data_IF_513140577955
#
_entry.id   IF_513140577955
#
_cell.length_a   1.000
_cell.length_b   1.000
_cell.length_c   1.000
_cell.angle_alpha   90.00
_cell.angle_beta   90.00
_cell.angle_gamma   90.00
#
_symmetry.space_group_name_H-M   'P 1'
#
loop_
_entity.id
_entity.type
_entity.pdbx_description
1 polymer ?
#
# COMPACT_ATOMS: atom_id res chain seq x y z
N UNK A 1 19.19 -77.73 12.46
CA UNK A 1 19.69 -76.20 11.30
C UNK A 1 18.13 -75.84 10.82
N UNK A 2 17.04 -75.50 11.65
CA UNK A 2 16.06 -74.83 11.06
C UNK A 2 15.60 -73.60 10.91
N UNK A 3 15.07 -72.80 10.10
CA UNK A 3 14.48 -71.46 10.06
C UNK A 3 14.10 -70.58 10.85
N UNK A 4 14.86 -69.22 10.97
CA UNK A 4 13.87 -68.08 11.73
C UNK A 4 13.54 -67.43 10.97
N UNK A 5 11.75 -67.45 11.04
CA UNK A 5 10.86 -66.78 10.75
C UNK A 5 10.13 -65.71 12.11
N UNK A 6 10.28 -64.23 12.41
CA UNK A 6 9.80 -63.76 13.00
C UNK A 6 9.22 -62.77 12.26
N UNK A 7 7.82 -62.29 12.21
CA UNK A 7 7.32 -61.26 11.73
C UNK A 7 7.11 -60.29 12.89
N UNK A 8 7.37 -59.55 13.26
CA UNK A 8 7.06 -58.34 14.31
C UNK A 8 5.93 -57.23 13.79
N UNK A 9 5.16 -57.56 13.27
CA UNK A 9 3.86 -56.19 13.52
C UNK A 9 3.65 -55.48 14.99
N UNK A 10 4.46 -54.56 14.83
CA UNK A 10 4.48 -53.86 16.37
C UNK A 10 3.55 -52.73 15.98
N UNK A 11 2.11 -53.57 16.43
CA UNK A 11 1.31 -52.72 16.66
C UNK A 11 1.32 -51.97 18.18
N UNK A 12 1.37 -50.27 17.78
CA UNK A 12 1.39 -49.83 19.34
C UNK A 12 -0.05 -49.58 19.52
N UNK A 13 -0.35 -49.34 21.05
CA UNK A 13 -2.06 -49.33 20.81
C UNK A 13 -1.92 -47.59 20.96
N UNK A 14 -3.14 -46.81 20.13
CA UNK A 14 -3.73 -45.81 20.14
C UNK A 14 -4.03 -45.04 21.44
N UNK A 15 -3.15 -44.74 22.41
CA UNK A 15 -3.80 -43.82 23.27
C UNK A 15 -4.81 -42.79 23.41
N UNK A 16 -6.17 -42.91 23.60
CA UNK A 16 -6.69 -41.38 22.71
C UNK A 16 -6.60 -40.01 23.53
N UNK A 17 -6.04 -39.79 24.80
CA UNK A 17 -6.38 -38.85 25.85
C UNK A 17 -5.34 -38.08 25.51
N UNK A 18 -3.84 -38.21 25.21
CA UNK A 18 -3.09 -37.08 24.50
C UNK A 18 -2.71 -36.10 23.25
N UNK A 19 -3.48 -36.50 22.41
CA UNK A 19 -3.67 -35.98 21.26
C UNK A 19 -3.60 -34.77 20.59
N UNK A 20 -4.18 -33.98 21.69
CA UNK A 20 -5.05 -32.65 21.67
C UNK A 20 -4.81 -31.42 22.13
N UNK A 21 -3.05 -31.37 21.76
CA UNK A 21 -2.58 -30.11 22.63
C UNK A 21 -2.41 -29.53 21.11
N UNK A 22 -2.47 -29.92 20.09
CA UNK A 22 -1.92 -29.17 18.88
C UNK A 22 -2.89 -28.62 18.03
N UNK A 23 -3.03 -28.10 17.03
CA UNK A 23 -4.17 -27.37 16.14
C UNK A 23 -4.34 -28.64 15.06
N UNK A 24 -5.35 -29.17 14.58
CA UNK A 24 -5.58 -29.78 13.60
C UNK A 24 -4.76 -29.34 12.38
N UNK A 25 -4.82 -28.05 11.77
CA UNK A 25 -3.79 -27.78 10.99
C UNK A 25 -1.93 -27.82 11.04
N UNK A 26 -1.38 -27.61 12.30
CA UNK A 26 -0.40 -27.58 12.80
C UNK A 26 0.18 -29.57 12.56
N UNK A 27 -0.96 -30.27 13.06
CA UNK A 27 -0.60 -31.80 12.66
C UNK A 27 -0.55 -31.97 11.34
N UNK A 28 -1.46 -31.54 10.20
CA UNK A 28 -1.20 -31.58 8.85
C UNK A 28 -0.12 -31.18 8.62
N UNK A 29 0.59 -29.39 9.15
CA UNK A 29 1.83 -29.18 8.95
C UNK A 29 2.55 -30.15 9.25
N UNK A 30 3.09 -30.57 10.34
CA UNK A 30 3.88 -31.90 10.75
C UNK A 30 4.24 -32.84 9.81
N UNK A 31 3.03 -33.41 9.24
CA UNK A 31 2.62 -34.78 9.21
C UNK A 31 3.46 -34.40 7.23
N UNK A 32 3.21 -33.10 6.94
CA UNK A 32 4.12 -32.45 5.22
C UNK A 32 5.30 -32.74 5.38
N UNK A 33 5.74 -31.62 6.60
CA UNK A 33 7.28 -31.79 6.94
C UNK A 33 8.09 -32.70 7.28
N UNK A 34 7.65 -34.13 8.20
CA UNK A 34 8.01 -35.39 7.99
C UNK A 34 7.56 -36.14 6.58
N UNK A 35 6.64 -36.03 5.61
CA UNK A 35 7.08 -36.47 4.61
C UNK A 35 7.91 -35.77 3.73
N UNK A 36 8.01 -34.49 3.70
CA UNK A 36 9.34 -34.21 3.02
C UNK A 36 10.74 -34.14 3.43
N UNK A 37 10.79 -34.50 4.47
CA UNK A 37 12.25 -34.85 5.64
C UNK A 37 12.64 -36.02 5.16
N UNK A 38 11.44 -36.98 5.13
CA UNK A 38 12.43 -38.56 4.89
C UNK A 38 13.24 -39.05 3.78
N UNK A 39 14.06 -40.17 3.50
CA UNK A 39 15.02 -40.06 2.68
C UNK A 39 13.85 -39.92 1.45
N UNK A 40 14.60 -40.44 -0.02
CA UNK A 40 14.32 -40.55 -0.94
C UNK A 40 14.88 -41.75 -1.32
N UNK A 41 14.09 -42.62 -2.16
CA UNK A 41 14.09 -43.98 -2.63
C UNK A 41 15.20 -43.83 -3.65
N UNK A 42 15.80 -45.10 -4.49
CA UNK A 42 16.46 -44.86 -5.53
C UNK A 42 15.54 -44.87 -6.81
N UNK A 43 13.95 -45.03 -6.41
CA UNK A 43 13.02 -44.80 -7.72
C UNK A 43 12.68 -43.35 -7.55
N UNK A 44 13.55 -42.49 -6.97
CA UNK A 44 12.75 -41.28 -6.57
C UNK A 44 11.26 -41.09 -6.00
N UNK A 45 11.27 -41.84 -5.18
CA UNK A 45 9.74 -42.24 -4.15
C UNK A 45 10.38 -41.68 -3.35
N UNK A 46 9.02 -40.69 -1.99
CA UNK A 46 9.78 -40.45 -0.44
C UNK A 46 9.44 -41.70 0.46
N UNK A 47 10.09 -42.13 0.88
CA UNK A 47 10.20 -43.22 2.07
C UNK A 47 8.76 -43.31 2.57
N UNK A 48 8.69 -42.29 3.32
CA UNK A 48 7.80 -41.88 4.24
C UNK A 48 6.61 -41.83 3.54
N UNK A 49 5.16 -42.88 3.37
CA UNK A 49 4.21 -42.95 2.50
C UNK A 49 3.40 -41.98 3.65
N UNK A 50 2.03 -41.05 2.50
CA UNK A 50 1.22 -40.56 3.00
C UNK A 50 0.29 -41.17 3.82
N UNK A 51 -0.04 -42.36 3.77
CA UNK A 51 -0.69 -43.34 4.48
C UNK A 51 -0.15 -43.68 5.93
N UNK A 52 1.15 -43.28 6.02
CA UNK A 52 1.50 -43.44 7.27
C UNK A 52 1.73 -42.40 7.79
N UNK A 53 2.61 -41.36 7.52
CA UNK A 53 2.01 -39.49 8.12
C UNK A 53 0.29 -39.95 8.62
N UNK A 54 -0.29 -40.18 7.61
CA UNK A 54 -2.26 -39.76 7.70
C UNK A 54 -2.18 -40.35 9.06
N UNK A 55 -1.61 -41.78 9.70
CA UNK A 55 -2.04 -42.26 10.70
C UNK A 55 -1.38 -42.25 11.99
N UNK A 56 0.16 -41.90 11.52
CA UNK A 56 0.87 -41.22 12.87
C UNK A 56 0.99 -39.98 12.91
N UNK A 57 0.41 -39.00 12.61
CA UNK A 57 -0.20 -37.81 13.09
C UNK A 57 -1.84 -37.57 12.82
N UNK A 58 -2.25 -38.74 12.96
CA UNK A 58 -3.94 -38.85 12.76
C UNK A 58 -4.34 -38.04 12.11
N UNK A 59 -4.21 -37.73 10.89
CA UNK A 59 -4.81 -36.61 10.11
C UNK A 59 -5.79 -37.57 9.03
N UNK A 60 -6.95 -36.89 8.68
CA UNK A 60 -7.11 -37.72 7.24
C UNK A 60 -6.40 -37.49 6.21
N UNK A 61 -6.23 -38.82 5.62
CA UNK A 61 -5.55 -38.53 4.28
C UNK A 61 -5.92 -38.23 3.20
N UNK A 62 -7.31 -37.91 3.02
CA UNK A 62 -7.85 -37.00 1.73
C UNK A 62 -7.58 -35.41 2.43
N UNK A 63 -7.54 -34.67 3.25
CA UNK A 63 -6.96 -33.44 3.52
C UNK A 63 -5.29 -33.20 3.76
N UNK A 64 -4.65 -34.28 4.16
CA UNK A 64 -3.00 -34.45 3.68
C UNK A 64 -2.62 -33.99 2.36
N UNK A 65 -3.87 -34.87 1.67
CA UNK A 65 -3.18 -35.11 0.20
C UNK A 65 -3.38 -33.99 -0.70
N UNK A 66 -4.71 -33.33 -0.36
CA UNK A 66 -5.09 -32.02 -0.88
C UNK A 66 -4.06 -30.81 -0.36
N UNK A 67 -3.73 -30.76 0.70
CA UNK A 67 -2.57 -30.17 0.99
C UNK A 67 -0.80 -29.96 0.48
N UNK A 68 -0.85 -31.43 0.56
CA UNK A 68 0.62 -31.93 -0.56
C UNK A 68 0.50 -31.28 -1.69
N UNK A 69 -0.67 -31.12 -2.52
CA UNK A 69 -1.28 -30.98 -3.44
C UNK A 69 -1.14 -29.13 -4.04
N UNK A 70 -0.67 -28.88 -2.69
CA UNK A 70 -0.75 -27.05 -2.39
C UNK A 70 -2.38 -26.30 -2.49
N UNK A 71 -3.51 -27.18 -2.20
CA UNK A 71 -4.82 -26.64 -1.41
C UNK A 71 -4.43 -26.39 -0.21
N UNK A 72 -5.25 -24.69 -0.17
CA UNK A 72 -4.93 -23.66 0.94
C UNK A 72 -6.07 -23.73 1.72
N UNK A 73 -5.99 -23.39 3.18
CA UNK A 73 -6.42 -23.36 3.98
C UNK A 73 -8.15 -22.74 3.92
N UNK A 74 -8.79 -23.15 4.51
CA UNK A 74 -10.27 -22.33 4.04
C UNK A 74 -10.35 -20.73 4.59
N UNK A 75 -9.15 -20.46 5.56
CA UNK A 75 -8.84 -19.20 5.88
C UNK A 75 -8.20 -18.27 4.98
N UNK A 76 -6.78 -18.93 4.45
CA UNK A 76 -6.72 -18.52 3.30
C UNK A 76 -7.00 -18.56 1.90
N UNK A 77 -8.10 -18.97 1.80
CA UNK A 77 -9.10 -19.01 0.25
C UNK A 77 -9.73 -17.96 0.10
N UNK A 78 -10.48 -17.85 1.76
CA UNK A 78 -11.69 -16.83 2.31
C UNK A 78 -10.77 -15.71 2.65
N UNK A 79 -9.63 -15.25 1.93
CA UNK A 79 -8.73 -14.06 2.49
C UNK A 79 -9.19 -12.89 1.55
N UNK A 80 -9.47 -13.11 0.20
CA UNK A 80 -9.95 -12.43 -0.90
C UNK A 80 -11.50 -11.88 -0.23
N UNK A 81 -12.14 -12.43 0.56
CA UNK A 81 -13.56 -12.15 0.55
C UNK A 81 -13.58 -11.10 2.32
N UNK A 82 -12.03 -10.41 2.30
CA UNK A 82 -12.00 -10.41 3.80
C UNK A 82 -12.26 -8.53 2.96
N UNK A 83 -13.04 -8.34 4.12
CA UNK A 83 -13.12 -5.82 3.91
C UNK A 83 -12.48 -5.37 4.20
N UNK A 84 -11.06 -5.68 5.26
CA UNK A 84 -9.65 -5.53 4.92
C UNK A 84 -8.80 -6.15 4.76
N UNK A 85 -7.89 -5.67 4.13
CA UNK A 85 -6.35 -6.41 3.51
C UNK A 85 -5.82 -6.48 4.78
N UNK A 86 -4.43 -7.71 4.99
CA UNK A 86 -3.77 -7.93 6.14
C UNK A 86 -3.10 -6.90 6.39
N UNK A 87 -2.31 -5.61 5.22
CA UNK A 87 -1.77 -4.24 5.92
C UNK A 87 -3.08 -3.79 6.56
N UNK A 88 -4.31 -3.24 5.99
CA UNK A 88 -5.71 -2.35 6.61
C UNK A 88 -5.63 -2.89 7.84
N UNK A 89 -5.52 -3.85 8.27
CA UNK A 89 -5.47 -4.69 9.63
C UNK A 89 -4.35 -4.52 10.39
N UNK A 90 -3.62 -4.62 10.12
CA UNK A 90 -1.92 -4.26 10.46
C UNK A 90 -2.39 -2.47 10.97
N UNK A 91 -2.93 -1.52 10.53
CA UNK A 91 -3.08 -0.33 10.52
C UNK A 91 -3.81 -0.39 11.97
N UNK A 92 -4.79 -1.29 11.82
CA UNK A 92 -5.83 -1.47 13.28
C UNK A 92 -4.98 -1.73 14.33
N UNK A 93 -3.99 -2.68 14.30
CA UNK A 93 -3.21 -3.50 15.72
C UNK A 93 -2.77 -2.16 15.78
N UNK A 94 -1.38 -1.15 15.27
CA UNK A 94 -0.78 -0.65 15.79
C UNK A 94 -1.82 0.73 16.27
N UNK A 95 -3.10 1.04 15.57
CA UNK A 95 -3.28 1.87 16.40
C UNK A 95 -3.82 1.36 17.81
N UNK A 96 -4.46 0.13 17.74
CA UNK A 96 -4.58 -0.61 19.51
C UNK A 96 -3.66 -0.45 20.42
N UNK A 97 -2.71 -0.92 19.92
CA UNK A 97 -1.46 -0.63 21.10
C UNK A 97 -0.87 0.54 21.08
N UNK A 98 -1.24 1.50 20.03
CA UNK A 98 -0.75 3.14 20.63
C UNK A 98 -1.67 3.63 21.41
N UNK A 99 -3.16 2.84 21.75
CA UNK A 99 -4.24 3.65 22.75
C UNK A 99 -4.21 2.71 24.06
N UNK A 100 -4.00 1.64 23.58
CA UNK A 100 -3.21 0.90 24.49
C UNK A 100 -1.68 1.25 25.96
N UNK A 101 -0.85 1.82 25.31
CA UNK A 101 0.39 2.95 25.58
C UNK A 101 -0.26 4.21 26.26
N UNK A 102 -1.53 4.34 25.60
CA UNK A 102 -1.72 5.89 26.32
C UNK A 102 -2.71 5.50 27.59
N UNK A 103 -3.04 3.80 28.06
CA UNK A 103 -4.04 4.06 29.18
C UNK A 103 -5.04 3.79 28.33
N UNK A 104 -5.58 4.15 27.50
CA UNK A 104 -6.79 4.01 26.45
C UNK A 104 -7.51 2.78 26.37
N UNK A 105 -8.34 2.25 27.18
CA UNK A 105 -9.15 0.85 26.71
C UNK A 105 -9.88 1.35 25.31
N UNK A 106 -9.37 0.55 24.28
CA UNK A 106 -10.43 0.46 23.07
C UNK A 106 -11.32 -0.69 22.63
N UNK A 107 -12.64 0.17 23.16
CA UNK A 107 -14.27 -0.55 22.88
C UNK A 107 -14.18 -1.52 21.92
N UNK A 108 -15.18 -2.88 21.79
CA UNK A 108 -15.39 -3.46 20.11
C UNK A 108 -16.03 -2.51 19.40
N UNK A 109 -16.94 -1.78 19.43
CA UNK A 109 -17.36 -0.23 18.54
C UNK A 109 -16.61 0.79 18.43
N UNK A 110 -15.37 1.64 19.07
CA UNK A 110 -14.47 2.02 18.49
C UNK A 110 -13.62 1.70 17.63
N UNK A 111 -13.60 0.17 17.52
CA UNK A 111 -12.59 -0.63 16.41
C UNK A 111 -13.33 -1.38 15.15
N UNK A 112 -14.63 -1.15 15.19
CA UNK A 112 -15.78 -1.05 14.35
C UNK A 112 -15.77 -0.20 13.60
N UNK A 113 -15.72 1.47 14.52
CA UNK A 113 -15.85 2.25 13.68
C UNK A 113 -14.64 3.12 12.89
N UNK A 114 -13.43 2.46 13.85
CA UNK A 114 -12.11 3.02 12.93
C UNK A 114 -11.41 1.95 11.58
N UNK A 115 -12.38 0.70 11.78
CA UNK A 115 -12.38 -0.11 10.80
C UNK A 115 -13.18 -0.12 9.59
N UNK A 116 -14.30 0.66 9.69
CA UNK A 116 -15.42 1.65 8.75
C UNK A 116 -14.39 2.66 8.38
N UNK A 117 -13.51 3.36 9.10
CA UNK A 117 -12.96 4.59 8.34
C UNK A 117 -12.42 4.30 7.35
N UNK A 118 -11.49 3.07 7.53
CA UNK A 118 -10.23 2.65 6.85
C UNK A 118 -10.46 1.83 5.46
N UNK A 119 -11.77 1.39 5.86
CA UNK A 119 -12.53 0.36 4.84
C UNK A 119 -13.66 1.25 3.62
N UNK A 120 -14.30 2.65 4.39
CA UNK A 120 -15.17 2.92 4.08
C UNK A 120 -16.75 2.15 3.42
N UNK A 121 -16.78 1.09 4.56
CA UNK A 121 -17.67 0.06 4.30
C UNK A 121 -18.38 -0.27 5.77
N UNK A 122 -19.34 -0.55 6.00
CA UNK A 122 -19.80 -1.06 7.83
C UNK A 122 -19.57 -2.37 7.57
N UNK A 123 -18.45 -2.62 9.02
CA UNK A 123 -18.08 -4.38 9.66
C UNK A 123 -19.01 -4.75 10.34
N UNK A 124 -19.65 -5.85 9.93
CA UNK A 124 -20.14 -7.01 10.27
C UNK A 124 -20.47 -7.03 12.08
N UNK A 125 -21.37 -6.49 12.60
CA UNK A 125 -21.60 -7.14 14.32
C UNK A 125 -20.51 -8.12 15.10
N UNK A 126 -19.96 -8.96 14.32
CA UNK A 126 -19.12 -10.18 14.89
C UNK A 126 -17.47 -9.66 14.47
N UNK A 127 -17.43 -8.72 13.56
CA UNK A 127 -15.91 -8.18 12.87
C UNK A 127 -14.78 -7.80 14.08
N UNK A 128 -15.32 -7.04 14.90
CA UNK A 128 -14.24 -6.52 16.16
C UNK A 128 -13.96 -8.24 16.81
N UNK A 129 -14.88 -9.24 17.41
CA UNK A 129 -14.53 -10.16 18.19
C UNK A 129 -13.89 -11.17 16.95
N UNK A 130 -14.07 -11.26 15.77
CA UNK A 130 -13.26 -12.04 15.07
C UNK A 130 -11.62 -12.05 15.00
N UNK A 131 -11.61 -9.98 14.88
CA UNK A 131 -10.43 -9.40 14.77
C UNK A 131 -9.34 -10.03 16.15
N UNK A 132 -10.26 -9.78 17.24
CA UNK A 132 -9.39 -10.22 18.37
C UNK A 132 -9.07 -11.51 18.67
N UNK A 133 -10.19 -12.49 17.83
CA UNK A 133 -9.68 -13.69 17.42
C UNK A 133 -8.30 -14.18 16.60
N UNK A 134 -8.21 -13.52 15.66
CA UNK A 134 -6.81 -13.23 14.87
C UNK A 134 -5.75 -12.86 15.40
N UNK A 135 -5.65 -11.50 16.45
CA UNK A 135 -4.32 -11.09 16.75
C UNK A 135 -4.48 -11.34 18.27
N UNK A 136 -3.70 -12.60 18.75
CA UNK A 136 -3.67 -12.94 19.66
C UNK A 136 -3.00 -11.79 20.74
N UNK A 137 -2.19 -11.27 19.83
CA UNK A 137 -1.15 -10.48 20.78
C UNK A 137 -1.66 -9.20 21.54
N UNK A 138 -2.93 -8.93 20.86
CA UNK A 138 -3.71 -7.89 21.70
C UNK A 138 -4.59 -8.55 22.82
N UNK A 139 -4.84 -9.71 23.14
CA UNK A 139 -5.20 -10.11 24.39
C UNK A 139 -4.74 -9.96 25.09
N UNK A 140 -4.86 -8.97 26.00
CA UNK A 140 -4.75 -8.82 27.22
C UNK A 140 -4.91 -9.40 28.21
N UNK A 141 -4.10 -10.05 28.70
CA UNK A 141 -4.21 -10.93 30.33
C UNK A 141 -5.37 -9.72 31.67
N UNK A 142 -6.08 -10.58 31.78
CA UNK A 142 -6.61 -9.82 32.98
C UNK A 142 -5.66 -9.64 33.69
N UNK A 143 -5.46 -8.56 34.31
CA UNK A 143 -4.97 -7.89 35.08
C UNK A 143 -5.30 -8.58 36.72
N UNK A 144 -4.93 -9.26 37.42
CA UNK A 144 -5.86 -9.09 38.86
C UNK A 144 -5.45 -8.05 39.26
N UNK A 145 -6.62 -7.49 39.83
CA UNK A 145 -6.54 -5.93 40.57
C UNK A 145 -6.24 -6.53 41.77
N UNK A 146 -4.74 -6.29 42.57
CA UNK A 146 -4.74 -6.29 43.44
C UNK A 146 -5.63 -5.24 44.63
N UNK A 147 -5.87 -5.22 45.50
CA UNK A 147 -6.55 -4.63 46.24
C UNK A 147 -5.68 -2.92 46.99
N UNK A 148 -6.59 -1.70 47.21
CA UNK A 148 -6.46 -0.76 47.62
C UNK A 148 -5.90 -1.19 48.89
N UNK A 149 -4.75 -0.48 49.79
CA UNK A 149 -4.25 -0.07 51.05
C UNK A 149 -4.34 1.48 51.21
N UNK A 150 -5.28 1.60 52.18
CA UNK A 150 -5.35 3.26 52.89
C UNK A 150 -4.24 2.97 54.26
N UNK A 151 -3.18 4.47 53.85
CA UNK A 151 -2.46 4.14 55.15
C UNK A 151 -3.13 5.27 55.73
N UNK A 152 -3.50 5.73 57.09
CA UNK A 152 -3.69 6.78 57.88
C UNK A 152 -2.82 7.52 58.73
N UNK A 153 -2.81 8.92 58.86
CA UNK A 153 -2.04 9.93 59.76
C UNK A 153 -1.93 8.89 60.67
N UNK A 154 -0.81 9.52 61.52
CA UNK A 154 -0.34 9.15 63.02
C UNK A 154 0.47 10.57 63.33
N UNK A 155 0.02 11.60 64.71
CA UNK A 155 0.33 12.48 65.81
C UNK A 155 1.40 12.24 66.41
N UNK A 156 2.29 12.76 67.15
CA UNK A 156 2.51 12.13 68.19
C UNK A 156 3.74 13.74 69.18
N UNK A 157 3.18 14.38 69.73
CA UNK A 157 3.45 15.17 71.29
C UNK A 157 5.05 14.64 71.80
N UNK A 158 5.23 15.16 72.62
CA UNK A 158 5.63 17.04 73.51
C UNK A 158 7.32 16.91 73.21
N UNK A 159 7.47 17.53 74.25
CA UNK A 159 7.37 19.07 75.16
C UNK A 159 8.41 19.93 75.33
N UNK A 160 8.02 20.73 75.31
CA UNK A 160 8.95 22.23 76.13
C UNK A 160 10.37 22.68 76.29
N UNK A 161 10.67 23.75 76.72
CA UNK A 161 10.27 24.69 77.11
C UNK A 161 11.16 26.59 76.22
N UNK A 162 10.03 27.59 76.68
CA UNK A 162 11.04 28.89 77.16
C UNK A 162 12.20 29.56 76.94
N UNK A 163 12.46 30.62 76.50
CA UNK A 163 11.07 31.91 76.73
C UNK A 163 11.84 33.04 75.42
N UNK A 164 11.10 34.54 75.81
CA UNK A 164 10.93 35.54 74.72
C UNK A 164 12.31 36.19 74.41
N UNK A 165 12.00 37.42 73.80
CA UNK A 165 11.94 38.00 72.06
C UNK A 165 13.22 38.87 71.75
N UNK A 166 13.19 39.27 70.76
CA UNK A 166 13.64 40.40 69.70
C UNK A 166 13.95 40.86 68.57
N UNK A 167 13.45 41.91 67.70
CA UNK A 167 14.15 42.52 66.71
C UNK A 167 14.33 41.98 65.00
N UNK A 168 13.34 42.61 64.52
CA UNK A 168 13.98 43.38 63.09
C UNK A 168 14.81 42.65 62.05
N UNK A 169 14.37 41.96 60.61
CA UNK A 169 14.41 42.32 59.50
C UNK A 169 13.37 41.60 58.29
N UNK A 170 12.61 42.95 58.30
CA UNK A 170 13.11 43.23 56.39
C UNK A 170 13.04 42.31 55.30
N UNK A 171 11.82 42.72 54.55
CA UNK A 171 11.98 42.84 53.41
C UNK A 171 12.32 41.40 52.98
N UNK A 172 10.92 41.08 52.37
CA UNK A 172 10.75 40.17 51.11
C UNK A 172 8.56 39.94 50.89
N UNK A 173 8.72 41.26 49.84
CA UNK A 173 7.05 40.74 49.91
C UNK A 173 6.41 39.92 49.37
N UNK A 174 5.42 39.06 49.31
CA UNK A 174 4.79 38.13 49.09
C UNK A 174 4.30 39.00 47.99
N UNK A 175 5.27 38.33 46.44
CA UNK A 175 4.43 38.71 45.37
C UNK A 175 3.38 37.85 44.78
N UNK A 176 2.09 38.08 45.60
CA UNK A 176 0.57 36.51 44.83
C UNK A 176 1.48 36.33 43.24
N UNK A 177 1.78 35.09 43.19
CA UNK A 177 1.77 34.52 41.73
C UNK A 177 0.05 34.54 41.64
N UNK A 178 -0.43 35.56 40.69
CA UNK A 178 -1.64 35.33 39.92
C UNK A 178 -1.64 34.27 38.92
N UNK A 179 -2.07 33.63 38.87
CA UNK A 179 -2.08 32.15 37.81
C UNK A 179 -2.37 33.04 36.81
N UNK A 180 -1.63 32.74 35.69
CA UNK A 180 -1.62 33.27 34.10
C UNK A 180 -2.97 32.80 33.98
N UNK A 181 -4.60 33.93 33.79
CA UNK A 181 -5.02 33.18 33.07
C UNK A 181 -4.75 32.72 31.58
N UNK A 182 -5.34 31.38 31.00
CA UNK A 182 -5.22 30.69 30.17
C UNK A 182 -5.66 32.14 28.84
N UNK A 183 -4.71 32.76 28.20
CA UNK A 183 -4.78 33.78 27.28
C UNK A 183 -4.77 32.96 26.06
N UNK A 184 -5.89 32.99 25.32
CA UNK A 184 -5.71 32.07 23.98
C UNK A 184 -5.12 32.01 23.17
N UNK A 185 -4.12 31.36 23.01
CA UNK A 185 -2.84 31.69 22.54
C UNK A 185 -2.58 32.04 21.01
N UNK A 186 -4.03 31.56 20.45
CA UNK A 186 -4.66 31.79 18.85
C UNK A 186 -6.02 32.35 18.96
N UNK A 187 -5.69 33.53 19.53
CA UNK A 187 -6.88 34.32 19.12
C UNK A 187 -7.13 34.78 17.75
N UNK A 188 -7.99 35.08 16.90
CA UNK A 188 -8.19 35.36 15.75
C UNK A 188 -8.44 37.00 15.84
N UNK A 189 -7.39 37.83 15.46
CA UNK A 189 -7.37 39.20 15.44
C UNK A 189 -7.70 40.23 13.98
N UNK A 190 -8.46 40.51 13.67
CA UNK A 190 -9.07 41.19 13.24
C UNK A 190 -10.32 41.02 11.98
N UNK A 191 -10.48 39.99 12.15
CA UNK A 191 -12.38 39.46 11.71
C UNK A 191 -13.14 41.00 11.48
N UNK A 192 -13.54 41.01 10.60
CA UNK A 192 -14.24 42.50 10.00
C UNK A 192 -15.23 42.27 10.69
N UNK A 193 -16.61 43.38 10.85
CA UNK A 193 -17.73 43.06 11.32
C UNK A 193 -19.06 42.65 10.19
N UNK A 194 -19.73 41.96 10.88
CA UNK A 194 -21.21 41.58 9.71
C UNK A 194 -21.59 42.45 9.10
N UNK A 195 -21.10 42.37 7.66
CA UNK A 195 -22.39 43.72 6.67
C UNK A 195 -23.50 43.72 6.78
N UNK A 196 -23.67 45.38 6.82
CA UNK A 196 -25.58 45.40 7.25
C UNK A 196 -26.49 45.24 6.05
N UNK A 197 -27.67 45.24 6.48
CA UNK A 197 -28.75 44.34 5.39
C UNK A 197 -28.96 45.45 4.21
N UNK A 198 -27.96 46.19 3.76
CA UNK A 198 -28.38 47.21 2.54
C UNK A 198 -26.77 46.69 1.66
N UNK A 199 -25.68 45.85 2.28
CA UNK A 199 -24.42 45.63 1.52
C UNK A 199 -24.55 45.17 0.07
N UNK A 200 -23.58 45.36 -1.14
CA UNK A 200 -24.20 45.19 -2.31
C UNK A 200 -23.12 43.55 -1.80
N UNK A 201 -23.51 42.99 -3.49
CA UNK A 201 -22.79 41.86 -3.80
C UNK A 201 -20.92 41.91 -3.92
N UNK A 202 -20.98 42.89 -3.97
CA UNK A 202 -19.30 43.35 -3.78
C UNK A 202 -19.04 43.24 -2.79
N UNK A 203 -19.65 43.98 -1.74
CA UNK A 203 -19.02 44.20 -0.53
C UNK A 203 -18.84 42.54 0.28
N UNK A 204 -19.88 42.36 -0.13
CA UNK A 204 -19.85 40.94 0.30
C UNK A 204 -18.66 39.63 -0.30
N UNK A 205 -18.58 39.95 -1.52
CA UNK A 205 -17.21 39.64 -2.01
C UNK A 205 -15.58 40.24 -1.41
N UNK A 206 -15.65 41.21 -0.85
CA UNK A 206 -14.30 41.94 -0.32
C UNK A 206 -14.68 41.48 0.78
N UNK A 207 -15.26 40.68 1.79
CA UNK A 207 -15.28 40.48 3.40
C UNK A 207 -15.19 38.85 2.80
N UNK A 208 -15.56 38.15 2.09
CA UNK A 208 -15.01 36.77 1.89
C UNK A 208 -14.16 36.81 1.90
N UNK A 209 -13.31 37.46 0.59
CA UNK A 209 -11.66 37.54 0.11
C UNK A 209 -10.83 38.08 1.10
N UNK A 210 -11.29 39.03 2.35
CA UNK A 210 -10.71 39.22 3.27
C UNK A 210 -10.84 38.10 4.75
N UNK A 211 -11.64 38.30 4.27
CA UNK A 211 -11.76 36.22 5.61
C UNK A 211 -11.30 35.51 5.36
N UNK A 212 -10.60 34.80 3.88
CA UNK A 212 -10.01 33.78 3.42
C UNK A 212 -8.81 34.09 3.27
N UNK A 213 -8.18 34.78 3.61
CA UNK A 213 -6.85 35.81 3.21
C UNK A 213 -6.72 35.90 5.03
N UNK A 214 -7.64 36.28 5.90
CA UNK A 214 -7.30 35.98 7.44
C UNK A 214 -6.91 34.79 8.15
N UNK A 215 -7.66 33.31 6.97
CA UNK A 215 -7.67 31.88 7.69
C UNK A 215 -6.68 31.51 7.34
N UNK A 216 -6.50 31.64 5.83
CA UNK A 216 -4.69 31.77 5.32
C UNK A 216 -3.63 32.26 6.15
N UNK A 217 -3.49 33.19 6.35
CA UNK A 217 -2.46 33.52 7.21
C UNK A 217 -2.41 32.97 8.74
N UNK A 218 -3.45 32.88 9.56
CA UNK A 218 -3.72 32.00 11.14
C UNK A 218 -3.05 30.57 11.14
N UNK A 219 -3.34 29.52 9.64
CA UNK A 219 -3.16 28.44 9.37
C UNK A 219 -1.41 28.58 9.45
N UNK A 220 -0.63 29.50 8.84
CA UNK A 220 0.70 29.57 8.50
C UNK A 220 1.03 29.92 10.06
N UNK A 221 0.71 30.61 10.88
CA UNK A 221 0.61 30.72 12.08
C UNK A 221 1.01 29.96 13.02
N UNK A 222 0.02 29.09 13.05
CA UNK A 222 -0.44 28.20 13.27
C UNK A 222 0.53 26.81 13.42
N UNK A 223 1.30 26.84 12.07
CA UNK A 223 1.71 25.68 11.52
C UNK A 223 3.40 26.10 11.99
N UNK A 224 3.34 27.53 11.99
CA UNK A 224 5.06 28.10 12.52
C UNK A 224 5.27 27.75 13.93
N UNK A 225 4.35 28.04 14.90
CA UNK A 225 4.14 27.66 16.30
C UNK A 225 4.20 26.55 16.63
N UNK A 226 3.50 25.36 15.56
CA UNK A 226 3.90 23.58 16.15
C UNK A 226 5.20 23.28 15.43
N UNK A 227 5.65 23.56 14.72
CA UNK A 227 6.76 23.61 14.40
C UNK A 227 8.43 23.86 15.67
N UNK A 228 8.19 25.23 15.59
CA UNK A 228 8.73 25.62 16.82
C UNK A 228 8.55 24.67 18.54
N UNK A 229 7.32 24.00 18.73
CA UNK A 229 7.10 23.22 19.90
C UNK A 229 7.68 21.90 19.44
N UNK A 230 7.24 21.50 18.10
CA UNK A 230 8.08 19.84 17.70
C UNK A 230 9.69 20.35 17.54
N UNK A 231 10.20 21.49 18.06
CA UNK A 231 11.44 21.48 17.52
C UNK A 231 12.25 21.38 19.11
N UNK A 232 11.42 22.26 20.08
CA UNK A 232 11.62 22.38 21.62
C UNK A 232 11.53 20.84 22.25
N UNK A 233 10.26 20.64 21.69
CA UNK A 233 10.55 18.69 21.94
C UNK A 233 11.30 17.80 22.15
N UNK A 234 12.37 17.85 20.61
CA UNK A 234 13.02 16.98 20.36
C UNK A 234 14.40 17.68 21.30
N UNK A 235 14.73 18.97 21.34
CA UNK A 235 15.98 19.50 22.17
C UNK A 235 15.50 19.29 23.68
N UNK A 236 14.51 19.15 24.46
CA UNK A 236 14.42 18.76 25.43
C UNK A 236 14.48 16.99 25.47
N UNK A 237 13.97 16.21 24.61
CA UNK A 237 14.33 14.49 24.87
C UNK A 237 15.23 14.62 24.74
N UNK A 238 16.65 15.45 23.99
CA UNK A 238 18.13 15.70 23.94
C UNK A 238 18.56 16.08 25.08
N UNK A 239 18.23 17.06 25.52
CA UNK A 239 19.00 17.56 27.12
C UNK A 239 18.66 16.57 27.84
N UNK A 240 17.27 15.94 27.92
CA UNK A 240 16.97 14.67 29.29
C UNK A 240 17.73 13.53 29.26
N UNK A 241 18.11 13.10 27.51
CA UNK A 241 18.84 11.99 27.23
C UNK A 241 20.46 12.55 27.65
N UNK A 242 20.80 13.66 27.60
CA UNK A 242 22.42 14.41 27.87
C UNK A 242 22.48 14.05 29.80
N UNK A 243 21.30 14.66 30.19
CA UNK A 243 21.51 14.88 31.80
C UNK A 243 20.88 13.94 31.93
N UNK A 244 20.23 12.86 31.89
CA UNK A 244 19.91 11.61 32.99
C UNK A 244 20.47 10.22 31.71
N UNK A 245 20.42 10.38 30.92
CA UNK A 245 21.68 9.43 30.22
C UNK A 245 23.13 9.99 30.58
N UNK A 246 23.75 10.21 31.74
CA UNK A 246 24.88 10.14 31.83
C UNK A 246 25.90 9.09 31.72
N UNK A 247 26.38 9.92 29.98
CA UNK A 247 27.02 8.16 29.33
C UNK A 247 27.72 7.52 30.14
N UNK A 248 27.13 6.39 30.10
CA UNK A 248 27.81 4.68 30.22
C UNK A 248 28.51 4.71 29.10
N UNK A 249 29.86 6.20 29.24
CA UNK A 249 30.73 5.58 28.53
C UNK A 249 31.48 4.44 28.63
N UNK A 250 31.40 3.46 27.08
CA UNK A 250 31.70 2.22 27.32
C UNK A 250 33.05 1.58 28.07
N UNK A 251 33.07 2.06 29.62
CA UNK A 251 34.31 1.04 30.05
C UNK A 251 34.43 -0.24 29.37
N UNK A 252 35.69 -0.08 28.72
CA UNK A 252 35.43 -1.42 28.24
C UNK A 252 36.02 -2.37 29.16
N UNK A 253 34.92 -3.34 29.09
CA UNK A 253 35.23 -4.81 29.79
C UNK A 253 36.63 -5.45 29.97
N UNK A 254 37.94 -4.43 30.60
CA UNK A 254 39.45 -5.00 30.35
C UNK A 254 39.00 -5.90 31.54
N UNK A 255 39.22 -6.93 31.31
CA UNK A 255 39.15 -8.04 32.63
C UNK A 255 40.43 -8.11 32.82
N UNK A 256 40.66 -7.47 33.91
CA UNK A 256 41.47 -7.92 34.69
C UNK A 256 42.48 -8.90 35.41
N UNK A 257 43.37 -8.92 35.08
CA UNK A 257 44.12 -10.84 34.98
C UNK A 257 44.50 -10.99 36.60
N UNK A 258 44.26 -9.88 37.86
CA UNK A 258 44.20 -9.86 39.53
C UNK A 258 42.80 -10.46 39.93
N UNK A 259 41.90 -10.67 39.11
CA UNK A 259 40.44 -11.18 39.67
C UNK A 259 40.52 -12.85 39.57
N UNK A 260 41.64 -13.63 39.48
CA UNK A 260 42.04 -14.95 39.62
C UNK A 260 41.91 -15.59 40.38
N UNK A 261 40.38 -16.26 41.01
CA UNK A 261 39.75 -16.96 41.92
C UNK A 261 39.04 -18.40 41.44
N UNK A 262 38.45 -17.98 40.53
CA UNK A 262 37.18 -18.81 40.08
C UNK A 262 37.28 -18.34 38.20
N UNK A 263 37.84 -19.00 37.59
CA UNK A 263 38.11 -19.03 35.80
C UNK A 263 36.93 -20.48 35.57
N UNK A 264 36.25 -20.92 36.31
CA UNK A 264 35.56 -22.44 36.51
C UNK A 264 34.36 -22.29 36.52
N UNK A 265 33.40 -20.88 36.64
CA UNK A 265 32.10 -21.31 36.33
C UNK A 265 31.71 -20.88 34.87
N UNK A 266 30.14 -21.89 34.51
CA UNK A 266 30.12 -22.11 33.13
C UNK A 266 29.58 -20.81 32.59
N UNK A 267 28.83 -19.66 33.39
CA UNK A 267 28.84 -18.18 32.60
C UNK A 267 29.96 -17.58 32.18
N UNK A 268 31.34 -17.74 32.59
CA UNK A 268 32.43 -17.29 32.77
C UNK A 268 33.05 -17.63 31.18
N UNK A 269 32.71 -18.75 30.76
CA UNK A 269 33.36 -19.71 29.60
C UNK A 269 32.33 -18.93 28.64
N UNK A 270 31.52 -18.93 28.84
CA UNK A 270 30.32 -18.64 27.83
C UNK A 270 30.66 -17.07 27.91
N UNK A 271 30.75 -16.38 28.48
CA UNK A 271 30.78 -14.93 28.34
C UNK A 271 32.13 -14.61 27.17
N UNK A 272 33.15 -15.67 27.83
CA UNK A 272 34.63 -15.40 27.14
C UNK A 272 34.01 -15.98 25.41
N UNK A 273 33.51 -17.19 25.28
CA UNK A 273 33.18 -17.81 23.87
C UNK A 273 32.12 -16.97 23.21
N UNK A 274 31.23 -16.20 23.84
CA UNK A 274 31.01 -15.33 23.09
C UNK A 274 31.47 -13.71 22.50
N UNK A 275 32.35 -13.32 23.38
CA UNK A 275 33.21 -12.39 23.22
C UNK A 275 34.17 -12.94 22.05
N UNK A 276 34.37 -13.82 22.21
CA UNK A 276 35.66 -14.23 20.83
C UNK A 276 34.91 -14.65 19.82
N UNK A 277 33.39 -15.40 19.55
CA UNK A 277 32.40 -15.43 18.56
C UNK A 277 31.60 -13.94 17.77
N UNK A 278 31.46 -12.97 18.59
CA UNK A 278 31.17 -11.52 18.76
C UNK A 278 32.43 -11.06 18.06
N UNK A 279 33.41 -11.47 18.20
CA UNK A 279 34.97 -10.52 17.05
C UNK A 279 34.85 -10.99 16.27
N UNK A 280 34.83 -12.63 15.95
CA UNK A 280 35.14 -13.46 14.72
C UNK A 280 34.16 -13.22 13.94
N UNK A 281 32.65 -13.01 14.32
CA UNK A 281 31.82 -12.39 13.34
C UNK A 281 31.54 -10.87 12.99
N UNK A 282 32.12 -10.02 13.70
CA UNK A 282 32.40 -8.28 13.18
C UNK A 282 33.69 -8.52 11.93
N UNK A 283 34.66 -9.28 11.92
CA UNK A 283 35.73 -9.23 10.82
C UNK A 283 34.53 -10.13 9.73
N UNK A 284 34.05 -11.27 9.44
CA UNK A 284 33.03 -11.86 8.99
C UNK A 284 32.26 -10.58 8.06
N UNK A 285 31.48 -9.63 8.98
CA UNK A 285 30.45 -8.79 8.88
C UNK A 285 31.06 -7.30 8.12
N UNK A 286 32.26 -7.07 8.33
CA UNK A 286 33.49 -6.30 7.59
C UNK A 286 33.84 -6.47 6.14
N UNK A 287 34.31 -7.79 5.78
CA UNK A 287 34.40 -8.81 4.91
C UNK A 287 33.04 -8.41 3.92
N UNK A 288 32.26 -9.17 3.95
CA UNK A 288 31.25 -9.43 3.48
C UNK A 288 30.38 -8.07 3.21
N UNK A 289 30.86 -6.88 3.97
CA UNK A 289 30.15 -5.52 3.72
C UNK A 289 30.63 -4.98 2.55
N UNK A 290 31.93 -5.27 2.24
CA UNK A 290 32.40 -5.02 1.07
C UNK A 290 31.87 -5.81 -0.45
N UNK A 291 31.70 -6.84 -0.23
CA UNK A 291 30.68 -7.74 -1.17
C UNK A 291 29.44 -7.20 -0.93
N UNK A 292 28.25 -6.81 -0.33
CA UNK A 292 27.12 -6.11 -0.26
C UNK A 292 27.17 -4.93 -1.01
N UNK A 293 28.20 -4.10 -0.54
CA UNK A 293 28.41 -2.76 -1.20
C UNK A 293 28.93 -3.19 -3.10
N UNK A 294 29.34 -4.48 -3.67
CA UNK A 294 29.95 -4.41 -5.01
C UNK A 294 28.92 -4.83 -5.37
N UNK A 295 27.89 -5.70 -4.77
CA UNK A 295 26.75 -6.23 -5.22
C UNK A 295 25.55 -5.68 -5.41
N UNK A 296 25.32 -4.36 -4.36
CA UNK A 296 24.52 -3.41 -4.71
C UNK A 296 24.80 -2.70 -5.85
N UNK A 297 26.36 -2.17 -6.29
CA UNK A 297 26.72 -1.47 -7.09
C UNK A 297 26.29 -2.22 -8.63
N UNK A 298 26.49 -3.47 -8.52
CA UNK A 298 26.43 -4.14 -10.18
C UNK A 298 24.92 -5.08 -10.13
N UNK A 299 23.97 -4.32 -9.22
CA UNK A 299 22.65 -4.75 -9.37
C UNK A 299 22.20 -3.46 -10.01
N UNK A 300 22.49 -2.32 -9.20
CA UNK A 300 22.31 -1.27 -9.82
C UNK A 300 22.32 -0.35 -11.30
N UNK A 301 23.90 -1.08 -11.67
CA UNK A 301 24.55 -1.20 -13.14
C UNK A 301 24.04 -1.82 -14.01
N UNK A 302 23.45 -3.21 -13.77
CA UNK A 302 22.33 -4.05 -14.49
C UNK A 302 21.15 -3.52 -15.23
N UNK A 303 20.76 -2.58 -14.07
CA UNK A 303 19.40 -2.21 -14.03
C UNK A 303 19.29 -1.20 -14.93
N UNK A 304 20.43 -0.11 -15.10
CA UNK A 304 20.55 0.59 -16.15
C UNK A 304 20.69 0.25 -17.38
N UNK A 305 21.46 -0.89 -17.63
CA UNK A 305 21.91 -1.63 -18.80
C UNK A 305 21.03 -2.27 -19.58
N UNK A 306 19.60 -2.55 -18.75
CA UNK A 306 18.50 -3.53 -18.83
C UNK A 306 17.68 -2.10 -19.45
N UNK A 307 17.89 -1.27 -19.18
CA UNK A 307 16.47 0.15 -19.61
C UNK A 307 16.99 0.12 -20.67
N UNK A 308 18.26 1.10 -20.51
CA UNK A 308 19.10 1.36 -21.86
C UNK A 308 18.76 0.39 -23.05
N UNK A 309 19.29 -0.98 -23.24
CA UNK A 309 18.48 -1.93 -24.12
C UNK A 309 17.13 -2.12 -24.08
N UNK A 310 16.62 -2.02 -23.12
CA UNK A 310 14.94 -1.98 -23.77
C UNK A 310 14.58 -0.24 -24.09
N UNK A 311 15.34 0.47 -24.00
CA UNK A 311 15.10 1.91 -24.61
C UNK A 311 15.94 1.90 -26.23
N UNK A 312 17.06 1.38 -26.40
CA UNK A 312 17.45 1.05 -27.86
C UNK A 312 16.52 -0.06 -28.67
N UNK A 313 15.78 -1.00 -28.06
CA UNK A 313 15.37 -1.85 -28.83
C UNK A 313 13.87 -1.02 -29.30
N UNK A 314 12.70 -0.24 -28.57
CA UNK A 314 11.58 0.69 -28.33
C UNK A 314 12.08 1.26 -29.52
N UNK A 315 13.06 2.39 -29.51
CA UNK A 315 13.19 2.85 -30.48
C UNK A 315 13.82 2.15 -31.90
N UNK A 316 14.01 1.58 -32.11
CA UNK A 316 14.28 0.86 -33.31
C UNK A 316 13.17 -0.09 -33.88
N UNK A 317 11.86 -0.37 -32.41
CA UNK A 317 10.76 -0.53 -33.20
C UNK A 317 9.88 0.80 -33.55
N UNK A 318 10.29 1.76 -32.89
CA UNK A 318 9.54 2.95 -33.28
C UNK A 318 9.92 3.63 -34.94
N UNK A 319 11.02 3.68 -34.94
CA UNK A 319 11.79 3.53 -36.47
C UNK A 319 11.43 2.81 -37.46
N UNK A 320 11.42 1.28 -36.90
CA UNK A 320 10.61 0.65 -38.41
C UNK A 320 9.21 1.12 -38.42
N UNK A 321 8.84 1.07 -37.12
CA UNK A 321 6.83 1.55 -37.62
C UNK A 321 6.99 2.80 -38.13
N UNK A 322 7.55 3.35 -38.45
CA UNK A 322 7.48 5.20 -38.90
C UNK A 322 7.96 4.74 -40.85
N UNK A 323 8.66 4.06 -40.70
CA UNK A 323 9.44 3.20 -42.24
C UNK A 323 8.35 2.84 -42.68
N UNK A 324 7.42 1.66 -41.66
CA UNK A 324 6.35 1.11 -42.56
C UNK A 324 5.14 1.87 -42.91
N UNK A 325 4.57 2.70 -41.87
CA UNK A 325 3.82 3.90 -42.00
C UNK A 325 4.23 4.88 -43.49
N UNK A 326 5.43 5.50 -43.10
CA UNK A 326 6.23 6.05 -44.71
C UNK A 326 5.75 5.24 -45.83
N UNK A 327 5.93 4.27 -46.20
CA UNK A 327 5.81 3.45 -47.26
C UNK A 327 3.50 3.20 -47.30
N UNK A 328 3.72 3.07 -46.49
CA UNK A 328 2.03 3.01 -46.62
C UNK A 328 1.55 3.93 -46.98
N UNK A 329 1.56 5.25 -46.12
CA UNK A 329 1.04 6.96 -47.24
C UNK A 329 1.83 6.90 -48.57
N UNK A 330 3.16 6.67 -49.25
CA UNK A 330 3.07 6.76 -50.36
C UNK A 330 2.41 5.97 -51.09
N UNK A 331 2.53 4.47 -50.59
CA UNK A 331 1.33 3.61 -51.55
C UNK A 331 0.04 3.93 -51.54
N UNK A 332 -0.58 4.40 -50.91
CA UNK A 332 -1.60 5.28 -50.94
C UNK A 332 -1.84 6.15 -51.93
N UNK A 333 -0.49 7.16 -51.59
CA UNK A 333 -0.50 8.41 -52.41
C UNK A 333 -0.50 8.21 -53.91
N UNK A 334 0.62 6.78 -54.12
CA UNK A 334 0.34 6.45 -55.72
C UNK A 334 -1.21 5.55 -56.02
N UNK A 335 -1.87 5.41 -55.23
CA UNK A 335 -2.76 4.95 -55.35
C UNK A 335 -4.25 5.37 -55.78
N UNK A 336 -4.24 6.57 -55.07
CA UNK A 336 -5.05 7.94 -55.46
C UNK A 336 -4.51 8.45 -56.81
N UNK A 337 -3.50 8.57 -56.89
CA UNK A 337 -3.20 9.37 -58.23
C UNK A 337 -3.17 8.30 -59.30
N UNK A 338 -3.05 6.71 -59.30
CA UNK A 338 -3.74 5.94 -60.13
C UNK A 338 -5.43 6.04 -60.53
N UNK A 339 -6.17 5.91 -59.30
CA UNK A 339 -7.51 6.44 -59.51
C UNK A 339 -7.98 7.61 -60.28
N UNK A 340 -7.34 9.00 -59.36
CA UNK A 340 -7.77 10.03 -60.43
C UNK A 340 -7.50 10.28 -62.13
N UNK A 341 -6.09 9.27 -62.35
CA UNK A 341 -6.05 9.00 -63.47
C UNK A 341 -6.87 8.27 -64.12
N UNK A 342 -7.79 7.43 -63.64
CA UNK A 342 -8.76 6.40 -64.13
C UNK A 342 -10.15 7.60 -64.37
N UNK A 343 -10.24 8.24 -63.47
CA UNK A 343 -11.43 8.65 -63.23
C UNK A 343 -11.45 10.11 -64.30
N UNK A 344 -10.27 10.39 -64.57
CA UNK A 344 -10.35 11.86 -65.34
C UNK A 344 -10.27 11.00 -67.42
N UNK A 345 -10.14 9.73 -67.25
CA UNK A 345 -10.05 8.81 -68.50
C UNK A 345 -11.58 8.24 -68.93
N UNK A 346 -12.23 8.31 -67.40
CA UNK A 346 -13.42 7.43 -67.72
C UNK A 346 -14.54 8.78 -67.58
N UNK A 347 -14.29 9.99 -67.68
CA UNK A 347 -15.06 10.97 -67.84
C UNK A 347 -14.73 11.96 -68.85
N UNK A 348 -13.42 11.42 -69.30
CA UNK A 348 -13.48 11.99 -71.11
C UNK A 348 -13.94 10.93 -71.86
N UNK A 349 -13.97 9.75 -71.23
CA UNK A 349 -14.89 8.83 -72.46
C UNK A 349 -16.24 8.99 -72.10
N UNK A 350 -16.91 9.61 -71.22
CA UNK A 350 -18.66 9.45 -70.76
C UNK A 350 -18.30 10.80 -71.65
N UNK A 351 -17.66 11.96 -71.76
CA UNK A 351 -17.87 13.06 -72.34
C UNK A 351 -17.87 12.83 -73.51
N UNK A 352 -17.33 12.15 -74.38
CA UNK A 352 -16.93 11.97 -75.83
C UNK A 352 -18.25 10.58 -76.38
N UNK A 353 -18.71 10.53 -75.43
CA UNK A 353 -20.11 8.98 -75.91
C UNK A 353 -21.25 10.19 -75.64
N UNK A 354 -21.25 11.19 -74.75
CA UNK A 354 -22.51 11.83 -74.24
C UNK A 354 -22.94 13.10 -75.46
N UNK A 355 -21.32 13.56 -76.23
CA UNK A 355 -21.18 14.32 -77.35
C UNK A 355 -21.99 13.52 -78.82
N UNK A 356 -21.52 12.06 -79.13
CA UNK A 356 -21.99 11.38 -79.83
C UNK A 356 -22.79 11.15 -79.80
N UNK A 357 -23.63 10.91 -78.69
CA UNK A 357 -25.05 10.76 -78.38
C UNK A 357 -26.28 12.07 -78.76
N UNK A 358 -25.55 13.34 -78.71
CA UNK A 358 -25.84 15.01 -78.75
C UNK A 358 -25.90 14.95 -80.39
N UNK A 359 -25.16 14.36 -81.20
CA UNK A 359 -24.63 14.49 -82.57
C UNK A 359 -26.17 13.41 -83.29
N UNK A 360 -26.22 12.16 -82.44
CA UNK A 360 -27.19 11.40 -83.04
C UNK A 360 -28.75 11.74 -83.06
N UNK A 361 -28.76 12.25 -82.31
CA UNK A 361 -30.12 13.26 -81.44
C UNK A 361 -30.94 14.02 -82.77
N UNK A 362 -29.70 14.47 -83.72
CA UNK A 362 -30.52 15.65 -84.74
C UNK A 362 -31.12 15.11 -86.12
N UNK A 363 -31.52 14.16 -85.83
CA UNK A 363 -32.04 13.14 -87.08
C UNK A 363 -33.23 11.95 -86.91
N UNK A 364 -34.15 12.76 -86.94
CA UNK A 364 -35.76 12.12 -87.20
C UNK A 364 -36.95 13.00 -87.65
N UNK A 365 -37.54 12.54 -88.64
CA UNK A 365 -38.33 13.13 -89.80
C UNK A 365 -39.92 13.79 -88.78
N UNK A 366 -40.33 14.53 -89.92
CA UNK A 366 -42.05 15.08 -89.38
C UNK A 366 -42.97 13.78 -89.38
N UNK A 367 -44.39 14.30 -88.43
CA UNK A 367 -45.56 14.39 -88.97
C UNK A 367 -46.32 15.14 -88.64
N UNK A 368 -47.21 15.71 -89.76
CA UNK A 368 -47.90 17.10 -89.81
C UNK A 368 -49.28 17.21 -89.14
N UNK A 369 -49.90 18.13 -88.58
CA UNK A 369 -51.07 18.62 -88.56
C UNK A 369 -51.41 18.97 -87.24
N UNK A 370 -51.53 20.22 -86.10
CA UNK A 370 -52.22 20.68 -85.47
C UNK A 370 -53.67 20.97 -85.17
N UNK A 371 -54.18 21.90 -84.52
CA UNK A 371 -53.67 22.55 -83.58
C UNK A 371 -54.40 22.96 -82.27
N UNK A 372 -54.04 23.31 -81.19
CA UNK A 372 -53.92 24.72 -80.32
C UNK A 372 -53.51 24.47 -78.86
N UNK A 373 -53.24 25.74 -78.59
CA UNK A 373 -52.35 25.92 -77.22
C UNK A 373 -53.75 27.00 -76.20
N UNK A 374 -53.13 27.62 -75.21
CA UNK A 374 -51.67 28.27 -74.36
C UNK A 374 -51.97 27.76 -73.09
N UNK A 375 -50.86 28.05 -72.02
CA UNK A 375 -50.30 27.98 -70.50
C UNK A 375 -50.35 26.89 -70.11
N UNK A 376 -48.98 26.71 -68.86
CA UNK A 376 -48.62 27.91 -68.17
C UNK A 376 -46.99 27.90 -67.72
N UNK A 377 -45.83 28.42 -67.69
CA UNK A 377 -44.53 28.51 -66.14
C UNK A 377 -44.17 27.13 -65.70
N UNK A 378 -42.94 26.92 -65.47
CA UNK A 378 -41.65 27.93 -65.19
C UNK A 378 -41.28 28.44 -63.63
N UNK A 379 -39.79 27.95 -63.43
CA UNK A 379 -39.21 28.18 -62.29
C UNK A 379 -39.19 26.71 -61.71
N UNK A 380 -37.57 26.61 -61.07
CA UNK A 380 -36.26 27.31 -61.27
C UNK A 380 -35.40 26.54 -61.18
N UNK A 381 -34.29 26.74 -61.51
CA UNK A 381 -33.11 27.09 -61.17
C UNK A 381 -31.95 26.24 -60.87
N UNK A 382 -30.85 25.83 -60.92
CA UNK A 382 -29.64 25.69 -60.13
C UNK A 382 -28.50 26.74 -59.64
N UNK A 383 -28.03 26.54 -58.39
CA UNK A 383 -27.00 27.14 -58.23
C UNK A 383 -25.88 26.32 -57.03
N UNK A 384 -24.66 26.41 -57.08
CA UNK A 384 -23.80 25.69 -55.89
C UNK A 384 -22.68 26.94 -56.19
N UNK A 385 -22.25 27.25 -55.02
CA UNK A 385 -21.05 27.76 -54.78
C UNK A 385 -20.69 27.95 -53.32
N UNK A 386 -19.29 27.61 -52.78
CA UNK A 386 -18.27 27.17 -51.78
C UNK A 386 -18.68 28.56 -50.74
N UNK A 387 -17.86 28.23 -49.54
CA UNK A 387 -17.29 28.25 -48.09
C UNK A 387 -17.11 29.17 -46.98
N UNK A 388 -17.30 28.71 -45.50
CA UNK A 388 -16.26 29.37 -44.88
C UNK A 388 -15.82 28.49 -43.56
N UNK A 389 -15.16 28.74 -42.52
CA UNK A 389 -14.23 27.95 -41.55
C UNK A 389 -14.60 28.02 -40.20
N UNK A 390 -15.17 27.28 -39.59
CA UNK A 390 -15.10 27.81 -38.11
C UNK A 390 -13.68 27.52 -37.31
N UNK A 391 -13.60 28.30 -36.31
CA UNK A 391 -11.87 28.75 -35.41
C UNK A 391 -11.98 27.72 -34.34
N UNK A 392 -10.74 28.63 -33.37
CA UNK A 392 -10.25 28.05 -32.21
C UNK A 392 -11.22 27.91 -31.05
N UNK A 393 -11.44 27.02 -30.31
CA UNK A 393 -11.90 26.65 -28.68
C UNK A 393 -11.08 25.52 -28.25
N UNK A 394 -10.58 26.16 -27.27
CA UNK A 394 -9.68 25.12 -26.08
C UNK A 394 -10.30 24.31 -25.68
N UNK A 395 -9.73 23.35 -25.13
CA UNK A 395 -9.21 22.62 -23.79
C UNK A 395 -10.54 22.34 -22.57
N UNK A 396 -10.85 21.08 -22.61
CA UNK A 396 -11.63 20.27 -21.27
C UNK A 396 -11.14 18.81 -21.55
N UNK A 397 -10.99 18.55 -20.48
CA UNK A 397 -11.57 16.71 -20.26
C UNK A 397 -11.11 15.94 -20.93
N UNK A 398 -9.80 15.02 -21.09
CA UNK A 398 -9.02 13.47 -21.45
C UNK A 398 -8.78 12.99 -19.86
N UNK A 399 -9.91 12.66 -19.58
CA UNK A 399 -8.94 11.29 -18.76
C UNK A 399 -10.51 10.48 -18.48
N UNK A 400 -10.51 9.14 -18.59
CA UNK A 400 -10.72 8.15 -18.10
C UNK A 400 -11.06 7.48 -19.82
N UNK A 401 -10.25 6.34 -19.91
CA UNK A 401 -10.74 4.85 -20.77
C UNK A 401 -10.17 3.61 -19.91
N UNK A 402 -10.92 2.91 -19.20
CA UNK A 402 -10.83 1.59 -18.27
C UNK A 402 -10.23 0.53 -19.20
N UNK A 403 -9.33 -0.16 -18.03
CA UNK A 403 -8.79 -1.34 -18.61
C UNK A 403 -9.96 -2.89 -18.81
N UNK A 404 -9.63 -2.99 -19.91
CA UNK A 404 -11.06 -4.13 -20.12
C UNK A 404 -10.26 -5.81 -21.31
N UNK A 405 -9.74 -6.50 -21.01
CA UNK A 405 -9.70 -7.69 -21.24
C UNK A 405 -8.59 -8.21 -22.32
N UNK A 406 -8.28 -8.93 -22.04
CA UNK A 406 -7.22 -9.30 -23.40
C UNK A 406 -7.11 -10.92 -22.91
N UNK A 407 -8.39 -11.72 -23.65
CA UNK A 407 -8.46 -13.03 -23.38
C UNK A 407 -7.39 -13.33 -23.80
N UNK A 408 -6.71 -14.48 -23.60
CA UNK A 408 -5.17 -15.66 -23.96
C UNK A 408 -5.65 -16.73 -24.63
N UNK A 409 -5.13 -16.64 -25.87
CA UNK A 409 -4.69 -17.60 -26.81
C UNK A 409 -4.57 -19.19 -26.92
N UNK A 410 -5.23 -20.47 -26.55
CA UNK A 410 -4.40 -21.66 -26.53
C UNK A 410 -3.53 -22.07 -26.98
N UNK A 411 -2.23 -22.49 -26.79
CA UNK A 411 -1.17 -23.07 -27.15
C UNK A 411 -1.47 -24.63 -28.28
N UNK A 412 -1.62 -24.55 -29.14
CA UNK A 412 -1.78 -26.03 -30.08
C UNK A 412 -0.20 -26.54 -29.79
N UNK A 413 -0.55 -28.09 -29.49
CA UNK A 413 0.89 -28.65 -29.53
C UNK A 413 0.78 -29.27 -30.55
N UNK A 414 1.57 -29.60 -31.47
CA UNK A 414 2.06 -30.67 -32.29
C UNK A 414 3.26 -31.69 -32.52
N UNK A 415 2.81 -32.53 -32.16
CA UNK A 415 3.20 -33.68 -31.95
C UNK A 415 3.97 -34.16 -33.47
N UNK A 416 5.33 -34.73 -33.64
CA UNK A 416 5.61 -36.08 -34.87
C UNK A 416 6.94 -35.85 -34.10
#
# INVERSE_FOLDING_TARGET
MPTMNTTENSTCPANPDVDNILSPEERIQLAIQAINNSPLLPDGTQEYKIRAAARDFNVPRSTLTARLNGVQTRKEAHEHERQLTLAQENVVVEWVKVMGQRGLPVTGEMLADYAHDICGKEVGKNWARKFVERHPDLKVNKIITATTTTTTTTTTTTPVASEDPLSSASGAQACSAIPPEPIPQFAISGVPPPLGPKASRNDLHSQNDHLRLLLERSCIELEKAYAIQKLMERENERLHMVAFHKDKSKKKKTYSSSEARHMTSEETMDELAKMEFMTKWKDVMKEAGQHFKIRRQMIVQHEREVEEQQRKAEAKRVEKAAKAAAREVEWALKAMKKQGKKGRKATKKKSAQDHDAFMEGLNIPLPDSHPSTPSSELSFSLSFSDPEMPGVVNEESAKEISTSHRRNPRRAVRTK
#
